data_IF_082402115567
#
_entry.id   IF_082402115567
#
_cell.length_a   1.000
_cell.length_b   1.000
_cell.length_c   1.000
_cell.angle_alpha   90.00
_cell.angle_beta   90.00
_cell.angle_gamma   90.00
#
_symmetry.space_group_name_H-M   'P 1'
#
loop_
_entity.id
_entity.type
_entity.pdbx_description
1 polymer ?
#
# COMPACT_ATOMS: atom_id res chain seq x y z
N UNK A 1 -7.99 18.06 14.90
CA UNK A 1 -8.93 16.68 15.17
C UNK A 1 -8.10 15.81 14.48
N UNK A 2 -7.94 14.39 15.77
CA UNK A 2 -7.45 13.70 14.64
C UNK A 2 -8.44 12.15 14.65
N UNK A 3 -8.38 11.23 14.08
CA UNK A 3 -9.24 9.87 14.06
C UNK A 3 -8.25 8.69 14.01
N UNK A 4 -8.70 7.60 14.35
CA UNK A 4 -7.49 6.10 14.14
C UNK A 4 -7.94 5.94 12.65
N UNK A 5 -7.19 4.79 11.83
CA UNK A 5 -7.30 4.71 11.10
C UNK A 5 -6.70 3.13 10.73
N UNK A 6 -7.19 1.87 10.79
CA UNK A 6 -6.91 0.64 10.91
C UNK A 6 -5.77 0.66 9.72
N UNK A 7 -4.77 -0.32 9.27
CA UNK A 7 -4.02 -0.34 8.26
C UNK A 7 -3.91 -1.94 7.89
N UNK A 8 -5.39 -2.55 8.20
CA UNK A 8 -4.99 -3.94 7.98
C UNK A 8 -5.77 -4.02 6.18
N UNK A 9 -5.16 -4.61 5.84
CA UNK A 9 -5.60 -5.31 4.47
C UNK A 9 -4.82 -4.48 3.41
N UNK A 10 -5.70 -4.44 2.20
CA UNK A 10 -4.86 -4.05 0.91
C UNK A 10 -4.50 -2.35 1.08
N UNK A 11 -3.69 -1.67 0.22
CA UNK A 11 -4.06 -0.60 -0.09
C UNK A 11 -5.06 0.05 -0.38
N UNK A 12 -5.82 -0.17 -1.30
CA UNK A 12 -7.54 -0.21 -1.84
C UNK A 12 -8.59 -0.24 -0.52
N UNK A 13 -8.15 -1.13 0.37
CA UNK A 13 -9.63 -1.21 1.30
C UNK A 13 -8.64 0.25 2.54
N UNK A 14 -7.73 0.26 2.53
CA UNK A 14 -7.20 1.33 3.72
C UNK A 14 -7.60 2.64 2.87
N UNK A 15 -7.65 2.91 1.40
CA UNK A 15 -7.90 4.16 1.02
C UNK A 15 -9.48 4.47 1.28
N UNK A 16 -9.82 2.99 1.02
CA UNK A 16 -11.74 3.19 1.35
C UNK A 16 -12.27 3.35 2.96
N UNK A 17 -11.11 2.81 3.32
CA UNK A 17 -11.59 3.36 4.68
C UNK A 17 -11.23 4.42 5.59
N UNK A 18 -10.29 5.27 4.80
CA UNK A 18 -9.98 6.34 5.14
C UNK A 18 -10.55 7.34 4.32
N UNK A 19 -11.06 7.06 3.52
CA UNK A 19 -12.61 8.15 2.84
C UNK A 19 -13.63 8.23 3.64
N UNK A 20 -14.27 7.51 4.24
CA UNK A 20 -15.03 7.36 5.53
C UNK A 20 -14.60 8.26 6.63
N UNK A 21 -13.88 8.14 7.05
CA UNK A 21 -13.31 8.43 8.20
C UNK A 21 -12.71 10.27 8.03
N UNK A 22 -12.23 10.46 6.70
CA UNK A 22 -12.21 11.88 5.30
C UNK A 22 -13.71 12.57 5.99
N UNK A 23 -14.52 11.92 5.58
CA UNK A 23 -15.84 12.63 5.90
C UNK A 23 -16.63 13.10 6.55
N UNK A 24 -16.52 11.70 7.72
CA UNK A 24 -16.93 12.22 9.03
C UNK A 24 -15.89 13.56 9.50
N UNK A 25 -15.33 13.70 9.59
CA UNK A 25 -14.21 14.66 9.91
C UNK A 25 -14.77 15.80 9.40
N UNK A 26 -14.49 16.31 8.31
CA UNK A 26 -15.20 17.12 7.16
C UNK A 26 -17.04 17.53 7.71
N UNK A 27 -17.72 16.70 8.01
CA UNK A 27 -18.50 16.58 8.76
C UNK A 27 -18.31 17.67 9.96
N UNK A 28 -17.48 16.92 10.75
CA UNK A 28 -17.71 17.22 11.85
C UNK A 28 -17.18 18.85 12.30
N UNK A 29 -15.70 18.74 11.36
CA UNK A 29 -15.30 20.25 11.55
C UNK A 29 -16.25 21.52 10.87
N UNK A 30 -17.40 21.01 9.73
CA UNK A 30 -18.46 22.11 9.22
C UNK A 30 -19.44 22.38 10.74
N UNK A 31 -19.58 21.45 11.40
CA UNK A 31 -20.66 21.46 12.63
C UNK A 31 -20.06 22.17 13.64
N UNK A 32 -18.75 22.16 13.96
CA UNK A 32 -18.27 22.25 15.28
C UNK A 32 -17.07 23.55 15.56
N UNK A 33 -16.56 24.08 13.97
CA UNK A 33 -15.83 24.69 13.73
C UNK A 33 -14.20 25.09 14.35
N UNK A 34 -13.71 23.77 14.85
CA UNK A 34 -12.81 23.72 15.72
C UNK A 34 -11.67 24.49 15.73
N UNK A 35 -11.16 25.07 16.25
CA UNK A 35 -9.70 25.87 16.26
C UNK A 35 -8.48 25.16 16.03
N UNK A 36 -8.35 25.62 15.03
CA UNK A 36 -7.10 24.81 14.72
C UNK A 36 -5.56 24.84 16.02
N UNK A 37 -5.10 24.15 15.75
CA UNK A 37 -3.82 23.66 16.26
C UNK A 37 -2.46 23.60 15.82
N UNK A 38 -1.39 24.28 15.98
CA UNK A 38 0.12 24.12 15.54
C UNK A 38 0.63 22.66 15.52
N UNK A 39 1.07 22.33 14.50
CA UNK A 39 1.60 21.01 14.34
C UNK A 39 3.44 21.54 14.86
N UNK A 40 3.47 20.46 15.93
CA UNK A 40 4.99 20.47 16.26
C UNK A 40 5.02 18.71 16.56
N UNK A 41 6.13 18.73 16.69
CA UNK A 41 7.43 17.61 16.55
C UNK A 41 8.30 18.08 15.76
N UNK A 42 8.94 16.58 15.59
CA UNK A 42 9.94 16.13 14.20
C UNK A 42 9.43 16.00 13.00
N UNK A 43 10.14 17.06 11.92
CA UNK A 43 9.27 16.72 10.62
C UNK A 43 9.99 15.27 9.88
N UNK A 44 9.35 14.65 9.48
CA UNK A 44 9.75 13.11 8.69
C UNK A 44 9.44 13.51 7.22
N UNK A 45 10.25 13.21 6.59
CA UNK A 45 10.17 13.53 5.16
C UNK A 45 10.03 12.39 4.66
N UNK A 46 9.51 11.85 3.85
CA UNK A 46 9.33 10.70 2.52
C UNK A 46 9.26 10.81 1.87
N UNK A 47 10.37 10.00 0.93
CA UNK A 47 11.06 9.96 -0.73
C UNK A 47 9.71 9.24 -1.55
N UNK A 48 9.55 10.23 -2.37
CA UNK A 48 7.99 9.25 -3.26
C UNK A 48 9.00 7.93 -4.22
N UNK A 49 7.64 7.43 -3.78
CA UNK A 49 7.55 5.97 -4.43
C UNK A 49 7.77 5.77 -5.46
N UNK A 50 8.60 4.85 -6.34
CA UNK A 50 8.39 4.57 -7.99
C UNK A 50 8.25 3.14 -8.12
N UNK A 51 7.38 3.08 -9.25
CA UNK A 51 7.10 1.52 -9.59
C UNK A 51 8.42 0.33 -9.38
N UNK A 52 9.57 0.84 -9.24
CA UNK A 52 11.13 -0.42 -9.02
C UNK A 52 10.90 -0.56 -7.41
N UNK A 53 10.51 0.41 -6.76
CA UNK A 53 10.46 0.29 -5.22
C UNK A 53 10.14 -1.03 -5.12
N UNK A 54 8.60 -1.17 -5.70
CA UNK A 54 7.83 -2.88 -5.61
C UNK A 54 8.62 -3.70 -5.89
N UNK A 55 9.95 -3.91 -6.35
CA UNK A 55 10.71 -5.01 -6.37
C UNK A 55 10.71 -5.83 -4.90
N UNK A 56 10.23 -7.24 -5.08
CA UNK A 56 10.56 -7.59 -4.15
C UNK A 56 12.01 -8.52 -4.08
N UNK A 57 12.72 -8.60 -4.74
CA UNK A 57 13.83 -9.38 -4.61
C UNK A 57 14.64 -9.06 -3.33
N UNK A 58 15.23 -7.90 -3.69
CA UNK A 58 15.95 -7.09 -2.14
C UNK A 58 15.13 -7.76 -0.74
N UNK A 59 14.22 -7.91 -0.94
CA UNK A 59 13.48 -8.44 0.26
C UNK A 59 14.09 -9.29 1.07
N UNK A 60 14.24 -9.55 2.65
CA UNK A 60 15.01 -10.94 3.12
C UNK A 60 14.08 -11.14 4.52
N UNK A 61 12.41 -10.99 4.39
CA UNK A 61 11.64 -11.74 5.16
C UNK A 61 10.15 -11.63 4.93
N UNK A 62 9.13 -12.70 5.07
CA UNK A 62 7.90 -13.09 4.53
C UNK A 62 7.01 -12.11 4.96
N UNK A 63 7.10 -10.86 5.89
CA UNK A 63 6.71 -10.28 6.62
C UNK A 63 7.01 -8.90 6.12
N UNK A 64 7.82 -8.71 5.39
CA UNK A 64 8.35 -7.71 4.39
C UNK A 64 7.59 -7.82 3.06
N UNK A 65 7.69 -9.36 2.71
CA UNK A 65 7.08 -9.19 1.31
C UNK A 65 5.50 -9.46 1.05
N UNK A 66 5.06 -9.84 2.37
CA UNK A 66 3.67 -9.70 2.69
C UNK A 66 3.06 -7.78 2.51
N UNK A 67 3.83 -7.18 3.15
CA UNK A 67 3.22 -5.82 3.27
C UNK A 67 3.50 -5.54 2.09
N UNK A 68 4.27 -5.49 1.21
CA UNK A 68 4.71 -4.74 -0.28
C UNK A 68 3.63 -5.17 -1.36
N UNK A 69 3.03 -6.44 -1.26
CA UNK A 69 2.41 -6.96 -2.01
C UNK A 69 1.08 -6.50 -1.54
N UNK A 70 0.65 -6.64 -0.20
CA UNK A 70 -0.81 -5.83 0.26
C UNK A 70 -1.09 -4.24 -0.24
N UNK A 71 0.26 -3.35 0.01
CA UNK A 71 0.04 -1.97 0.45
C UNK A 71 0.37 -1.64 -1.17
N UNK A 72 0.46 -2.29 -2.29
CA UNK A 72 0.51 -2.24 -3.81
C UNK A 72 -0.89 -2.29 -4.11
N UNK A 73 -1.37 -3.31 -3.96
CA UNK A 73 -2.85 -3.48 -4.23
C UNK A 73 -4.18 -2.41 -4.16
N UNK A 74 -3.96 -1.45 -5.23
CA UNK A 74 -5.31 -0.88 -5.63
C UNK A 74 -5.30 -0.73 -6.71
N UNK A 75 -6.04 0.20 -7.32
CA UNK A 75 -6.61 0.29 -8.74
C UNK A 75 -5.26 1.71 -9.19
N UNK A 76 -4.53 1.38 -10.76
CA UNK A 76 -3.49 2.14 -10.56
C UNK A 76 -2.44 2.09 -9.85
N UNK A 77 -1.97 1.55 -9.05
CA UNK A 77 -1.02 1.23 -8.75
C UNK A 77 -0.43 0.05 -9.60
N UNK A 78 1.10 0.40 -9.44
CA UNK A 78 1.98 -0.66 -9.80
C UNK A 78 2.29 -1.94 -9.22
N UNK A 79 1.88 -3.25 -9.23
CA UNK A 79 1.52 -4.42 -8.31
C UNK A 79 3.45 -4.79 -7.95
N UNK A 80 3.62 -4.99 -6.79
CA UNK A 80 4.87 -5.61 -6.44
C UNK A 80 5.35 -7.02 -7.35
N UNK A 81 6.26 -6.99 -7.17
CA UNK A 81 6.67 -7.69 -8.75
C UNK A 81 8.41 -8.71 -8.09
N UNK A 82 8.41 -9.28 -9.07
CA UNK A 82 10.16 -9.95 -9.43
C UNK A 82 10.28 -10.45 -10.63
N UNK A 83 11.24 -10.25 -11.02
CA UNK A 83 11.75 -10.34 -12.56
C UNK A 83 12.77 -11.31 -12.92
N UNK A 84 13.02 -11.88 -13.94
CA UNK A 84 13.63 -12.52 -14.33
C UNK A 84 14.62 -11.96 -15.71
N UNK A 85 14.86 -12.58 -16.42
CA UNK A 85 15.62 -11.40 -17.66
C UNK A 85 14.82 -11.82 -18.36
N UNK A 86 13.72 -12.43 -18.73
CA UNK A 86 12.74 -12.55 -19.89
C UNK A 86 11.46 -11.98 -18.92
N UNK A 87 10.78 -12.92 -17.95
CA UNK A 87 9.72 -12.51 -16.86
C UNK A 87 9.51 -11.72 -16.01
N UNK A 88 8.27 -10.86 -15.78
CA UNK A 88 8.00 -10.54 -14.73
C UNK A 88 6.87 -11.03 -14.23
N UNK A 89 6.77 -11.13 -13.08
CA UNK A 89 5.76 -12.04 -11.96
C UNK A 89 5.54 -10.76 -11.07
N UNK A 90 4.01 -10.42 -11.18
CA UNK A 90 3.23 -9.71 -10.31
C UNK A 90 2.16 -10.29 -9.27
N UNK A 91 2.49 -9.52 -8.17
CA UNK A 91 1.47 -10.54 -7.17
C UNK A 91 0.56 -9.63 -6.65
N UNK A 92 -0.56 -10.37 -6.03
CA UNK A 92 -1.23 -9.61 -5.23
C UNK A 92 -2.11 -10.29 -4.40
N UNK A 93 -3.01 -10.65 -4.07
CA UNK A 93 -3.79 -11.25 -2.67
C UNK A 93 -3.36 -11.83 -1.80
N UNK A 94 -2.38 -11.24 -1.44
CA UNK A 94 -1.03 -12.02 -0.54
C UNK A 94 -2.13 -12.46 0.73
N UNK A 95 -2.07 -13.84 1.43
CA UNK A 95 -2.38 -13.77 2.66
C UNK A 95 -0.96 -14.64 3.66
N UNK A 96 -0.89 -14.71 4.60
CA UNK A 96 -0.52 -15.32 5.52
C UNK A 96 -0.42 -16.44 5.81
N UNK A 97 0.18 -17.68 5.98
CA UNK A 97 0.57 -18.70 5.91
C UNK A 97 1.18 -19.40 6.92
N UNK A 98 1.14 -20.57 7.65
CA UNK A 98 2.25 -21.05 8.17
C UNK A 98 3.33 -20.89 8.57
N UNK A 99 3.93 -21.00 7.56
CA UNK A 99 5.66 -21.31 6.77
C UNK A 99 5.80 -19.57 6.05
N UNK A 100 4.71 -19.23 5.53
CA UNK A 100 5.04 -17.89 4.36
C UNK A 100 3.98 -17.11 4.04
N UNK A 101 4.08 -16.54 2.78
CA UNK A 101 3.23 -16.23 2.11
C UNK A 101 2.69 -16.63 1.20
N UNK A 102 1.37 -16.45 0.97
CA UNK A 102 0.57 -17.27 -0.31
C UNK A 102 -0.15 -15.75 -1.02
N UNK A 103 0.48 -16.03 -2.37
CA UNK A 103 -0.55 -15.22 -3.07
C UNK A 103 -0.66 -15.20 -4.37
N UNK A 104 -1.81 -14.78 -5.13
CA UNK A 104 -1.85 -14.86 -6.24
C UNK A 104 -0.42 -14.00 -7.29
N UNK A 105 -0.01 -14.66 -8.66
CA UNK A 105 0.86 -14.35 -9.41
C UNK A 105 0.21 -14.10 -11.11
N UNK A 106 0.83 -13.22 -11.60
CA UNK A 106 0.45 -13.20 -13.01
C UNK A 106 1.53 -12.46 -13.47
N UNK A 107 2.04 -13.71 -14.68
CA UNK A 107 3.34 -13.99 -15.24
C UNK A 107 3.06 -13.36 -16.57
N UNK A 108 4.33 -12.18 -17.30
CA UNK A 108 3.73 -12.21 -18.51
C UNK A 108 5.52 -11.78 -18.95
N UNK A 109 5.66 -11.31 -20.01
CA UNK A 109 6.89 -11.40 -21.05
C UNK A 109 6.82 -9.64 -20.53
N UNK A 110 8.66 -9.74 -20.08
CA UNK A 110 9.08 -8.44 -19.79
C UNK A 110 9.30 -7.31 -20.89
N UNK A 111 9.61 -7.41 -22.18
CA UNK A 111 9.76 -6.78 -23.10
C UNK A 111 8.77 -7.02 -24.35
N UNK A 112 7.55 -8.20 -24.03
CA UNK A 112 6.52 -8.53 -25.26
C UNK A 112 5.57 -7.18 -24.93
N UNK A 113 5.33 -6.47 -25.25
CA UNK A 113 3.50 -6.17 -25.52
C UNK A 113 2.32 -6.35 -25.85
N UNK A 114 1.49 -6.88 -25.20
CA UNK A 114 0.11 -8.03 -25.79
C UNK A 114 -0.64 -6.59 -26.46
#
# INVERSE_FOLDING_TARGET
MKRDLSLAGTAEEILRRSSDIIFSMIKDIAMKEPSPVEQTGEVTVFKRRRPEDGNLAPLKTTAEAYDYIRMLQAEGYPRAFVETDELRFEFEDAEVADDGVIAKVKIRNKFTKL
#
